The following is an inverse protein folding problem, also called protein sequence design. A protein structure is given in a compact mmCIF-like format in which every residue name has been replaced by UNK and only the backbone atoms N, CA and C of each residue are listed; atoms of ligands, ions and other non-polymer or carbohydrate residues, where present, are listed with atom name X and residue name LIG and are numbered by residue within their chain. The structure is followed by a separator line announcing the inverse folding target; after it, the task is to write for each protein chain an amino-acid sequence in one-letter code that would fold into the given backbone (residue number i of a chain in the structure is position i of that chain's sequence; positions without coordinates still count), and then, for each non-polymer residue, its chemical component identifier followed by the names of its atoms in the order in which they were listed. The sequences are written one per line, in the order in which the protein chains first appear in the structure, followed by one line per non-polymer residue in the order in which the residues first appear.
data_IF_849350955190
#
_entry.id   IF_849350955190
#
_cell.length_a   1.000
_cell.length_b   1.000
_cell.length_c   1.000
_cell.angle_alpha   90.00
_cell.angle_beta   90.00
_cell.angle_gamma   90.00
#
_symmetry.space_group_name_H-M   'P 1'
#
loop_
_entity.id
_entity.type
_entity.pdbx_description
1 polymer ?
#
# COMPACT_ATOMS: atom_id res chain seq x y z
N UNK A 1 -19.22 12.02 -1.96
CA UNK A 1 -18.64 12.56 -1.54
C UNK A 1 -17.70 11.08 -1.56
N UNK A 2 -16.17 11.44 -1.93
CA UNK A 2 -15.55 9.93 -2.06
C UNK A 2 -14.70 9.77 -0.30
N UNK A 3 -14.70 8.23 0.10
CA UNK A 3 -14.35 7.89 1.12
C UNK A 3 -13.17 6.83 1.63
N UNK A 4 -12.29 7.04 2.18
CA UNK A 4 -11.37 6.00 2.46
C UNK A 4 -10.67 5.70 3.66
N UNK A 5 -10.39 4.52 4.06
CA UNK A 5 -10.56 4.13 5.12
C UNK A 5 -8.94 3.88 5.21
N UNK A 6 -7.96 4.23 6.81
CA UNK A 6 -7.15 3.41 7.03
C UNK A 6 -7.33 2.54 7.73
N UNK A 7 -6.11 0.95 6.72
CA UNK A 7 -6.16 -0.11 7.10
C UNK A 7 -4.77 -0.49 7.33
N UNK A 8 -3.93 -0.43 8.55
CA UNK A 8 -2.44 -0.37 8.36
C UNK A 8 -2.23 -2.07 7.63
N UNK A 9 -1.42 -1.99 6.75
CA UNK A 9 -1.01 -3.61 6.40
C UNK A 9 0.61 -3.40 6.36
N UNK A 10 1.00 -4.44 6.61
CA UNK A 10 2.85 -4.40 6.89
C UNK A 10 3.18 -4.94 5.74
N UNK A 11 3.21 -6.21 5.12
CA UNK A 11 2.83 -7.10 3.89
C UNK A 11 1.82 -7.69 3.68
N UNK A 12 2.21 -8.20 2.11
CA UNK A 12 1.23 -9.61 1.67
C UNK A 12 0.98 -10.69 2.42
N UNK A 13 1.71 -10.97 3.74
CA UNK A 13 1.87 -12.16 4.61
C UNK A 13 1.00 -11.42 5.52
N UNK A 14 0.41 -10.81 6.19
CA UNK A 14 -0.44 -10.35 7.02
C UNK A 14 -2.02 -10.76 6.95
N UNK A 15 -2.12 -11.99 8.17
CA UNK A 15 -3.52 -12.93 8.04
C UNK A 15 -4.69 -12.08 7.58
N UNK A 16 -4.86 -11.11 7.96
CA UNK A 16 -5.95 -10.14 7.48
C UNK A 16 -6.16 -9.45 6.22
N UNK A 17 -5.34 -9.98 5.29
CA UNK A 17 -5.21 -9.64 4.02
C UNK A 17 -6.58 -9.75 3.33
N UNK A 18 -6.70 -11.02 3.51
CA UNK A 18 -8.11 -10.87 2.69
C UNK A 18 -9.13 -10.60 3.05
N UNK A 19 -9.97 -10.04 4.66
CA UNK A 19 -10.80 -8.92 4.89
C UNK A 19 -10.65 -7.70 4.96
N UNK A 20 -9.24 -7.29 4.49
CA UNK A 20 -8.72 -5.91 4.18
C UNK A 20 -9.28 -5.86 2.56
N UNK A 21 -9.21 -6.93 1.61
CA UNK A 21 -9.51 -6.95 -0.08
C UNK A 21 -11.00 -7.13 -0.23
N UNK A 22 -11.48 -8.01 1.14
CA UNK A 22 -13.09 -8.41 1.43
C UNK A 22 -13.61 -6.45 1.72
N UNK A 23 -12.83 -5.78 2.22
CA UNK A 23 -13.55 -4.49 2.64
C UNK A 23 -13.58 -3.75 1.82
N UNK A 24 -12.12 -3.55 1.12
CA UNK A 24 -12.03 -2.49 0.07
C UNK A 24 -13.08 -2.99 -0.75
N UNK A 25 -13.35 -3.98 -1.75
CA UNK A 25 -13.99 -4.94 -2.36
C UNK A 25 -15.19 -4.45 -2.62
N UNK A 26 -15.83 -4.76 -1.51
CA UNK A 26 -17.35 -5.23 -0.61
C UNK A 26 -17.94 -3.59 0.01
N UNK A 27 -17.42 -2.87 0.76
CA UNK A 27 -17.60 -1.76 1.63
C UNK A 27 -18.48 -0.63 1.01
N UNK A 28 -17.99 -0.43 -0.33
CA UNK A 28 -18.03 0.78 -0.78
C UNK A 28 -17.03 2.22 -0.52
N UNK A 29 -15.91 1.47 0.29
CA UNK A 29 -15.36 2.17 1.45
C UNK A 29 -13.69 2.37 0.62
N UNK A 30 -12.87 2.98 0.17
CA UNK A 30 -11.28 2.66 -0.19
C UNK A 30 -11.05 2.61 0.76
N UNK A 31 -9.46 2.59 0.28
CA UNK A 31 -8.42 2.36 1.34
C UNK A 31 -7.09 3.20 1.47
N UNK A 32 -6.51 3.11 2.24
CA UNK A 32 -4.83 3.96 1.92
C UNK A 32 -4.49 2.61 1.55
N UNK A 33 -2.93 2.56 0.75
CA UNK A 33 -2.44 1.95 -0.29
C UNK A 33 -1.17 1.28 1.02
N UNK A 34 -1.27 0.77 1.96
CA UNK A 34 -0.22 0.42 2.71
C UNK A 34 0.90 -0.23 2.04
N UNK A 35 0.72 -1.31 1.29
CA UNK A 35 1.19 -2.12 0.45
C UNK A 35 2.38 -1.93 -0.77
N UNK A 36 1.89 -1.08 -1.21
CA UNK A 36 2.44 0.11 -2.38
C UNK A 36 3.21 0.82 -2.07
N UNK A 37 2.47 1.55 -0.54
CA UNK A 37 3.74 2.44 0.11
C UNK A 37 5.24 1.64 0.79
N UNK A 38 4.99 1.00 1.09
CA UNK A 38 6.26 -0.12 1.26
C UNK A 38 7.05 -0.60 0.44
N UNK A 39 6.14 -0.97 -0.69
CA UNK A 39 7.17 -1.50 -2.10
C UNK A 39 8.23 -0.11 -2.07
N UNK A 40 7.07 0.79 -2.44
CA UNK A 40 8.10 1.84 -2.94
C UNK A 40 9.08 2.87 -1.67
N UNK A 41 9.25 2.37 -0.44
CA UNK A 41 9.96 3.23 0.05
C UNK A 41 11.24 1.55 0.42
N UNK A 42 10.94 0.20 0.48
CA UNK A 42 11.96 -0.71 0.13
C UNK A 42 12.45 -0.33 -1.12
N UNK A 43 12.12 0.44 -2.50
CA UNK A 43 13.13 0.35 -3.62
C UNK A 43 13.93 1.81 -2.86
N UNK A 44 12.88 2.69 -2.91
CA UNK A 44 13.87 4.12 -2.95
C UNK A 44 14.65 4.41 -1.49
N UNK A 45 13.92 4.13 -0.83
CA UNK A 45 14.90 4.29 0.74
C UNK A 45 15.75 2.98 1.04
N UNK A 46 15.45 1.89 0.44
CA UNK A 46 15.79 0.69 1.26
C UNK A 46 16.93 -0.12 -0.29
N UNK A 47 16.86 0.48 -1.05
CA UNK A 47 17.74 0.16 -2.28
C UNK A 47 17.09 -1.23 -3.08
N UNK A 48 16.00 -1.78 -2.98
CA UNK A 48 15.48 -2.58 -3.16
C UNK A 48 15.44 -2.72 -4.63
N UNK A 49 15.25 -3.92 -5.29
CA UNK A 49 15.12 -4.10 -6.86
C UNK A 49 13.52 -3.30 -7.60
N UNK A 50 13.65 -2.56 -8.45
CA UNK A 50 12.08 -2.86 -8.85
C UNK A 50 11.47 -3.60 -9.46
N UNK A 51 11.93 -5.01 -9.80
CA UNK A 51 11.72 -5.79 -9.63
C UNK A 51 10.22 -6.44 -8.49
N UNK A 52 10.55 -5.88 -7.65
CA UNK A 52 9.71 -5.39 -6.40
C UNK A 52 8.67 -4.87 -6.29
N UNK A 53 8.96 -3.44 -6.76
CA UNK A 53 7.57 -3.00 -7.31
C UNK A 53 7.02 -3.19 -7.78
N UNK A 54 6.86 -3.88 -9.76
CA UNK A 54 6.28 -4.14 -9.99
C UNK A 54 5.82 -5.54 -9.87
N UNK A 55 6.35 -6.29 -8.98
CA UNK A 55 5.26 -7.17 -8.55
C UNK A 55 4.15 -6.93 -7.47
N UNK A 56 4.68 -5.87 -6.68
CA UNK A 56 3.38 -5.66 -6.20
C UNK A 56 2.29 -4.69 -6.42
N UNK A 57 2.83 -3.88 -7.74
CA UNK A 57 1.95 -3.35 -8.43
C UNK A 57 0.92 -3.96 -9.29
N UNK A 58 1.38 -5.06 -9.77
CA UNK A 58 1.22 -6.46 -10.77
C UNK A 58 -0.10 -6.84 -9.82
N UNK A 59 0.38 -7.92 -8.08
CA UNK A 59 -0.50 -8.20 -7.49
C UNK A 59 -1.63 -7.26 -6.86
N UNK A 60 -1.46 -6.01 -6.48
CA UNK A 60 -2.76 -5.11 -6.82
C UNK A 60 -3.34 -4.32 -7.67
N UNK A 61 -2.94 -5.01 -8.76
CA UNK A 61 -3.92 -5.33 -9.64
C UNK A 61 -4.68 -6.32 -10.18
N UNK A 62 -4.62 -7.06 -9.77
CA UNK A 62 -4.83 -8.35 -9.65
C UNK A 62 -6.06 -8.59 -8.10
N UNK A 63 -5.99 -8.21 -7.33
CA UNK A 63 -6.61 -8.70 -5.72
C UNK A 63 -7.45 -7.72 -5.89
N UNK A 64 -7.43 -6.09 -6.07
CA UNK A 64 -8.54 -5.06 -6.31
C UNK A 64 -8.80 -5.05 -7.82
N UNK A 65 -10.29 -5.40 -8.06
CA UNK A 65 -10.61 -5.25 -9.28
C UNK A 65 -10.72 -3.80 -9.72
N UNK A 66 -12.02 -3.23 -8.34
CA UNK A 66 -12.38 -2.38 -8.42
C UNK A 66 -11.82 -1.07 -7.45
N UNK A 67 -11.33 -1.80 -6.71
CA UNK A 67 -10.80 -0.73 -5.25
C UNK A 67 -9.53 -0.29 -5.69
N UNK A 68 -8.87 -1.00 -6.61
CA UNK A 68 -7.27 -0.89 -6.60
C UNK A 68 -6.96 0.59 -7.43
N UNK A 69 -7.70 0.91 -8.13
CA UNK A 69 -7.42 2.33 -8.55
C UNK A 69 -8.24 3.71 -7.62
N UNK A 70 -8.68 3.57 -6.85
CA UNK A 70 -9.16 4.09 -5.98
C UNK A 70 -9.01 4.31 -4.45
N UNK A 71 -7.47 3.46 -4.43
CA UNK A 71 -6.96 3.70 -3.08
C UNK A 71 -5.87 4.49 -2.98
N UNK A 72 -6.02 5.26 -2.10
CA UNK A 72 -4.66 6.46 -1.82
C UNK A 72 -3.43 6.08 -1.68
N UNK A 73 -2.67 6.44 -2.43
CA UNK A 73 -1.40 6.24 -2.64
C UNK A 73 -0.30 7.38 -2.07
N UNK A 74 0.80 6.99 -1.37
CA UNK A 74 1.77 8.03 -0.48
C UNK A 74 2.88 7.11 -0.47
N UNK A 75 3.69 8.09 0.20
CA UNK A 75 5.14 7.47 0.16
C UNK A 75 5.66 7.54 1.82
N UNK A 76 4.89 8.76 2.29
CA UNK A 76 5.18 8.96 4.25
C UNK A 76 3.90 9.25 4.74
N UNK A 77 3.50 9.06 6.17
CA UNK A 77 2.42 9.90 6.49
C UNK A 77 2.92 10.33 7.77
N UNK A 78 2.05 10.65 8.85
CA UNK A 78 2.39 10.99 10.30
C UNK A 78 2.29 10.13 11.30
N UNK A 79 2.61 8.39 11.11
CA UNK A 79 2.74 7.41 11.51
C UNK A 79 4.13 6.46 11.73
N UNK A 80 4.73 7.34 10.46
CA UNK A 80 6.05 6.89 10.15
C UNK A 80 6.97 7.79 9.94
N UNK A 81 8.43 7.81 9.76
CA UNK A 81 9.48 8.48 9.30
C UNK A 81 9.27 9.21 7.85
N UNK A 82 9.84 10.47 7.80
CA UNK A 82 9.28 11.55 6.99
C UNK A 82 10.17 10.59 5.44
N UNK A 83 10.16 10.45 4.41
CA UNK A 83 10.42 10.41 3.52
C UNK A 83 12.20 10.23 3.10
N UNK A 84 12.63 11.60 3.25
CA UNK A 84 13.48 12.22 3.37
C UNK A 84 14.34 12.28 4.81
N UNK A 85 13.92 11.19 5.60
CA UNK A 85 14.68 11.43 6.94
C UNK A 85 15.19 9.81 7.46
N UNK A 86 14.28 9.47 6.97
CA UNK A 86 14.74 7.73 6.84
C UNK A 86 15.72 7.30 5.93
N UNK A 87 17.26 6.52 6.31
CA UNK A 87 18.17 6.20 5.53
C UNK A 87 18.65 7.51 5.22
N UNK A 88 19.08 8.20 5.47
CA UNK A 88 19.84 9.38 5.15
C UNK A 88 21.34 9.44 5.57
N UNK A 89 21.74 8.91 4.76
CA UNK A 89 23.57 9.15 5.13
C UNK A 89 23.99 10.42 4.78
#
# INVERSE_FOLDING_TARGET
MFIFGEWYMGNFDNPLLNEALRFSNQSGISQLNFLLNRALRDVFIYNHSFHELNSVINRLSKDYEHAGHNMVTFIDNHDMARFLTENND
#
